data_IF_616347931425
#
_entry.id   IF_616347931425
#
_cell.length_a   1.000
_cell.length_b   1.000
_cell.length_c   1.000
_cell.angle_alpha   90.00
_cell.angle_beta   90.00
_cell.angle_gamma   90.00
#
_symmetry.space_group_name_H-M   'P 1'
#
loop_
_entity.id
_entity.type
_entity.pdbx_description
1 polymer ?
#
# COMPACT_ATOMS: atom_id res chain seq x y z
N UNK A 1 2.02 -3.80 -9.43
CA UNK A 1 0.62 -3.56 -9.75
C UNK A 1 -0.24 -4.53 -10.47
N UNK A 2 -1.10 -5.42 -10.17
CA UNK A 2 -1.92 -5.99 -11.59
C UNK A 2 -2.64 -5.67 -12.74
N UNK A 3 -2.81 -4.43 -12.21
CA UNK A 3 -3.16 -3.38 -12.84
C UNK A 3 -2.84 -3.18 -14.55
N UNK A 4 -1.46 -3.22 -14.19
CA UNK A 4 -0.48 -2.74 -15.61
C UNK A 4 -0.90 -3.96 -16.51
N UNK A 5 -1.29 -5.05 -16.14
CA UNK A 5 -1.57 -6.06 -17.15
C UNK A 5 -3.53 -6.36 -17.07
N UNK A 6 -4.43 -5.38 -16.43
CA UNK A 6 -5.44 -6.03 -16.63
C UNK A 6 -6.15 -4.91 -18.09
N UNK A 7 -7.25 -5.82 -18.83
CA UNK A 7 -7.79 -5.28 -19.86
C UNK A 7 -7.26 -4.93 -20.95
N UNK A 8 -7.26 -4.22 -22.03
CA UNK A 8 -6.97 -3.53 -23.13
C UNK A 8 -5.40 -2.95 -22.38
N UNK A 9 -4.60 -3.87 -23.16
CA UNK A 9 -3.27 -3.48 -23.27
C UNK A 9 -2.77 -2.18 -24.43
N UNK A 10 -1.72 -1.53 -24.27
CA UNK A 10 -1.12 -0.27 -25.25
C UNK A 10 0.18 0.24 -24.67
N UNK A 11 1.28 -0.18 -26.16
CA UNK A 11 2.23 0.01 -25.43
C UNK A 11 3.34 -0.83 -24.34
N UNK A 12 2.67 -1.90 -24.22
CA UNK A 12 3.51 -2.37 -23.11
C UNK A 12 2.81 -2.52 -21.73
N UNK A 13 1.48 -1.66 -21.60
CA UNK A 13 0.98 -1.72 -20.41
C UNK A 13 -0.13 -1.53 -20.23
N UNK A 14 -0.81 -1.70 -19.57
CA UNK A 14 -2.93 -1.38 -19.40
C UNK A 14 -2.88 0.25 -19.43
N UNK A 15 -4.09 0.62 -20.07
CA UNK A 15 -4.73 1.72 -20.38
C UNK A 15 -5.43 2.01 -19.60
N UNK A 16 -5.65 1.68 -18.03
CA UNK A 16 -6.17 1.49 -16.72
C UNK A 16 -4.69 2.16 -16.09
N UNK A 17 -3.96 1.50 -15.85
CA UNK A 17 -2.65 2.11 -15.28
C UNK A 17 -2.18 3.52 -16.02
N UNK A 18 -2.29 3.98 -16.98
CA UNK A 18 -1.96 5.20 -17.44
C UNK A 18 -2.83 6.40 -16.93
N UNK A 19 -4.32 5.86 -16.92
CA UNK A 19 -5.48 6.67 -16.29
C UNK A 19 -5.47 6.66 -14.51
N UNK A 20 -5.31 5.87 -13.82
CA UNK A 20 -4.80 5.98 -12.72
C UNK A 20 -3.62 5.81 -11.69
N UNK A 21 -2.53 6.03 -12.08
CA UNK A 21 -1.64 6.34 -11.70
C UNK A 21 -0.28 7.32 -12.54
N UNK A 22 -1.19 8.30 -13.52
CA UNK A 22 -0.84 9.49 -13.80
C UNK A 22 -0.14 10.42 -12.92
N UNK A 23 1.05 11.15 -13.12
CA UNK A 23 2.13 11.69 -11.95
C UNK A 23 2.34 11.21 -10.58
N UNK A 24 1.70 9.71 -10.50
CA UNK A 24 2.62 9.56 -9.64
C UNK A 24 3.74 8.62 -9.45
N UNK A 25 4.89 8.58 -8.88
CA UNK A 25 6.22 7.91 -8.79
C UNK A 25 6.00 6.86 -8.17
N UNK A 26 6.85 5.80 -8.76
CA UNK A 26 6.78 4.32 -8.43
C UNK A 26 8.08 3.72 -8.04
N UNK A 27 8.43 3.01 -7.17
CA UNK A 27 9.41 2.17 -6.75
C UNK A 27 8.92 0.62 -6.63
N UNK A 28 9.90 -0.40 -6.85
CA UNK A 28 9.58 -1.50 -6.40
C UNK A 28 10.20 -2.03 -5.21
N UNK A 29 9.10 -2.73 -4.24
CA UNK A 29 9.96 -3.15 -2.90
C UNK A 29 9.59 -4.24 -2.52
N UNK A 30 10.27 -5.43 -2.21
CA UNK A 30 9.69 -6.65 -1.58
C UNK A 30 10.06 -6.38 -0.30
N UNK A 31 8.62 -6.47 0.15
CA UNK A 31 7.97 -6.26 1.66
C UNK A 31 7.96 -7.90 2.68
N UNK A 32 8.41 -8.72 1.64
CA UNK A 32 8.87 -9.86 2.66
C UNK A 32 10.32 -10.09 2.73
N UNK A 33 11.16 -9.14 2.42
CA UNK A 33 12.74 -8.66 2.67
C UNK A 33 12.62 -7.73 4.20
N UNK A 34 13.43 -7.77 5.02
CA UNK A 34 13.21 -7.29 6.19
C UNK A 34 14.06 -5.71 5.87
N UNK A 35 14.54 -5.74 4.27
CA UNK A 35 15.16 -4.21 4.04
C UNK A 35 14.03 -3.77 3.30
N UNK A 36 13.32 -4.56 2.77
CA UNK A 36 11.85 -3.90 2.14
C UNK A 36 11.17 -3.22 3.25
N UNK A 37 10.95 -3.80 4.19
CA UNK A 37 10.28 -3.38 5.40
C UNK A 37 10.77 -2.09 5.64
N UNK A 38 11.66 -1.86 5.81
CA UNK A 38 12.71 -0.91 6.78
C UNK A 38 13.12 0.15 5.43
N UNK A 39 12.49 0.06 3.73
CA UNK A 39 12.20 1.23 2.60
C UNK A 39 11.66 2.13 3.04
N UNK A 40 9.98 1.24 3.57
CA UNK A 40 9.17 1.83 3.74
C UNK A 40 8.64 1.88 5.28
N UNK A 41 9.29 2.46 5.99
CA UNK A 41 9.29 2.96 7.14
C UNK A 41 9.94 3.99 7.21
N UNK A 42 11.07 3.99 6.37
CA UNK A 42 11.85 5.39 5.83
C UNK A 42 10.72 6.15 5.03
N UNK A 43 10.43 5.89 4.62
CA UNK A 43 9.23 6.62 3.35
C UNK A 43 8.05 7.15 4.54
N UNK A 44 7.69 6.35 5.44
CA UNK A 44 6.94 6.96 6.14
C UNK A 44 7.01 8.01 7.19
N UNK A 45 8.02 8.12 7.32
CA UNK A 45 8.79 9.31 8.31
C UNK A 45 8.67 10.11 8.01
N UNK A 46 8.65 10.29 6.23
CA UNK A 46 8.42 11.64 5.82
C UNK A 46 6.90 11.93 4.98
N UNK A 47 5.80 10.81 5.55
CA UNK A 47 4.81 10.95 4.63
C UNK A 47 3.99 11.06 5.52
N UNK A 48 3.08 12.14 5.28
CA UNK A 48 1.28 12.63 5.55
C UNK A 48 0.52 11.91 5.52
N UNK A 49 0.78 11.02 4.96
CA UNK A 49 -0.61 9.72 4.70
C UNK A 49 -0.20 8.38 3.34
N UNK A 50 -0.21 7.27 4.30
CA UNK A 50 -0.65 6.12 3.73
C UNK A 50 -1.63 5.82 3.13
N UNK A 51 -1.73 5.24 2.29
CA UNK A 51 -2.66 3.83 1.46
C UNK A 51 -2.47 3.25 1.29
N UNK A 52 -3.79 2.33 1.81
CA UNK A 52 -3.60 0.66 1.34
C UNK A 52 -4.85 0.12 1.57
N UNK A 53 -5.04 -1.14 0.35
CA UNK A 53 -6.15 -1.92 -0.35
C UNK A 53 -5.88 -3.72 0.42
N UNK A 54 -4.74 -4.19 0.90
CA UNK A 54 -4.82 -5.55 2.05
C UNK A 54 -5.91 -5.82 2.34
N UNK A 55 -6.22 -7.26 2.19
CA UNK A 55 -7.00 -7.83 2.64
C UNK A 55 -6.54 -7.50 4.55
N UNK A 56 -7.27 -7.18 5.37
CA UNK A 56 -7.40 -6.77 6.50
C UNK A 56 -6.35 -7.93 7.21
N UNK A 57 -4.94 -7.16 8.10
CA UNK A 57 -4.14 -7.65 9.06
C UNK A 57 -3.09 -8.52 8.00
N UNK A 58 -2.71 -7.97 6.62
CA UNK A 58 -1.85 -8.02 6.26
C UNK A 58 -0.35 -7.26 6.27
N UNK A 59 -0.86 -6.07 6.12
CA UNK A 59 0.24 -4.97 6.32
C UNK A 59 0.57 -5.23 8.15
N UNK A 60 -0.22 -5.09 9.22
CA UNK A 60 0.02 -6.12 10.59
C UNK A 60 1.07 -7.48 10.59
N UNK A 61 1.08 -8.12 9.83
CA UNK A 61 1.53 -9.47 9.76
C UNK A 61 3.27 -9.01 9.18
N UNK A 62 3.07 -7.98 8.35
CA UNK A 62 4.68 -7.67 7.90
C UNK A 62 4.92 -6.59 8.75
N UNK A 63 4.64 -5.65 9.99
CA UNK A 63 4.97 -4.51 11.11
C UNK A 63 5.43 -3.48 10.33
N UNK A 64 3.86 -3.34 9.80
CA UNK A 64 3.91 -2.08 9.13
C UNK A 64 2.41 -2.05 9.38
N UNK A 65 1.54 -2.33 10.21
CA UNK A 65 0.53 -1.70 10.56
C UNK A 65 0.07 -0.48 11.23
N UNK A 66 -1.05 -0.15 11.77
CA UNK A 66 -0.65 1.76 12.66
C UNK A 66 -0.62 1.33 13.57
N UNK A 67 -0.34 0.67 14.50
CA UNK A 67 0.68 0.54 15.63
C UNK A 67 1.98 0.90 15.58
N UNK A 68 2.71 0.16 14.05
CA UNK A 68 4.24 0.16 14.18
C UNK A 68 4.39 1.48 13.36
N UNK A 69 3.89 1.88 12.47
CA UNK A 69 3.64 3.10 11.56
C UNK A 69 3.62 4.41 12.72
N UNK A 70 2.77 4.78 13.14
CA UNK A 70 2.33 5.65 14.16
C UNK A 70 3.17 6.31 15.00
N UNK A 71 3.58 5.08 15.58
CA UNK A 71 4.90 5.51 16.22
C UNK A 71 6.45 5.73 15.58
N UNK A 72 6.14 5.69 14.50
CA UNK A 72 7.66 6.23 13.54
C UNK A 72 6.81 7.57 13.43
N UNK A 73 6.04 7.93 12.92
CA UNK A 73 5.08 9.64 12.20
C UNK A 73 3.85 9.61 12.97
N UNK A 74 3.69 10.22 14.33
CA UNK A 74 2.64 10.53 15.05
C UNK A 74 1.70 11.47 14.56
N UNK A 75 2.28 12.06 13.07
CA UNK A 75 0.98 13.13 12.43
C UNK A 75 1.27 12.25 11.44
N UNK A 76 1.08 10.98 10.95
CA UNK A 76 0.52 10.21 10.13
C UNK A 76 -0.79 9.59 9.71
N UNK A 77 -1.58 9.80 8.94
CA UNK A 77 -2.90 9.61 8.08
C UNK A 77 -2.77 7.65 7.49
N UNK A 78 -3.21 7.15 7.75
CA UNK A 78 -3.35 5.82 7.63
C UNK A 78 -4.58 5.80 7.09
N UNK A 79 -4.97 5.59 5.36
CA UNK A 79 -6.04 5.17 4.64
C UNK A 79 -6.08 3.47 4.51
N UNK A 80 -7.10 2.85 5.12
CA UNK A 80 -7.38 1.46 4.95
C UNK A 80 -8.54 1.37 4.31
N UNK A 81 -8.84 0.36 3.12
CA UNK A 81 -9.88 0.02 1.92
C UNK A 81 -9.77 -1.48 1.95
N UNK A 82 -10.85 -2.09 2.46
CA UNK A 82 -11.32 -3.49 2.15
C UNK A 82 -13.06 -3.80 1.86
N UNK A 83 -13.27 -4.75 1.11
CA UNK A 83 -14.24 -4.98 0.92
C UNK A 83 -15.18 -5.11 1.80
N UNK A 84 -15.31 -5.16 3.40
CA UNK A 84 -16.17 -5.44 4.39
C UNK A 84 -15.50 -4.71 5.62
N UNK A 85 -14.73 -3.75 5.50
CA UNK A 85 -14.06 -3.28 6.49
C UNK A 85 -12.94 -3.62 7.17
N UNK A 86 -12.19 -3.11 8.45
CA UNK A 86 -11.29 -3.60 8.98
C UNK A 86 -11.78 -4.81 10.26
N UNK A 87 -12.99 -4.87 10.33
CA UNK A 87 -13.36 -5.52 12.13
C UNK A 87 -14.87 -5.71 10.85
N UNK A 88 -15.75 -6.32 12.30
CA UNK A 88 -16.86 -7.34 11.89
C UNK A 88 -16.55 -8.96 11.47
N UNK A 89 -17.49 -9.14 11.48
CA UNK A 89 -18.13 -10.80 10.88
C UNK A 89 -17.35 -11.65 9.22
N UNK A 90 -17.38 -10.06 8.60
CA UNK A 90 -17.53 -10.58 7.04
C UNK A 90 -15.54 -10.06 6.93
N UNK A 91 -14.96 -9.43 7.86
CA UNK A 91 -14.00 -8.66 7.33
C UNK A 91 -12.54 -9.50 7.00
N UNK A 92 -12.62 -11.08 7.46
CA UNK A 92 -11.92 -11.79 6.68
C UNK A 92 -12.08 -13.00 5.19
#
# INVERSE_FOLDING_TARGET
>A
DPLRKWRKLYEGTSLWWYLQARNKKSVTVNLKHPDGVEVVRRLVAEADIVVENFRPGVLDKLGLGWEALAKINPGLVMVRLSGFGQSGPMAQ
#
